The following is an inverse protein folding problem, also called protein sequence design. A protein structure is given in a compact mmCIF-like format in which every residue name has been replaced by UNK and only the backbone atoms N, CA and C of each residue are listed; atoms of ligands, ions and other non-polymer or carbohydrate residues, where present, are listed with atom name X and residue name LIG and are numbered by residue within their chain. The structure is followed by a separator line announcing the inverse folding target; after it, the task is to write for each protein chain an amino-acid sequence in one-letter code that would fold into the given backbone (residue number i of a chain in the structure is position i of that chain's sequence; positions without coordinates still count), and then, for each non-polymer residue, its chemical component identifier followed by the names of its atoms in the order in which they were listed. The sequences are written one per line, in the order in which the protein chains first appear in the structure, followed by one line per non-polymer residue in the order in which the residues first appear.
data_IF_715276673915
#
_entry.id   IF_715276673915
#
_cell.length_a   1.000
_cell.length_b   1.000
_cell.length_c   1.000
_cell.angle_alpha   90.00
_cell.angle_beta   90.00
_cell.angle_gamma   90.00
#
_symmetry.space_group_name_H-M   'P 1'
#
loop_
_entity.id
_entity.type
_entity.pdbx_description
1 polymer ?
#
# COMPACT_ATOMS: atom_id res chain seq x y z
N UNK A 1 21.92 16.72 -4.31
CA UNK A 1 22.09 16.87 -5.62
C UNK A 1 20.50 16.15 -6.11
N UNK A 2 19.91 16.74 -7.50
CA UNK A 2 18.58 16.30 -8.15
C UNK A 2 18.66 15.35 -9.34
N UNK A 3 17.76 14.20 -9.73
CA UNK A 3 17.86 13.37 -10.45
C UNK A 3 16.46 13.68 -11.09
N UNK A 4 17.06 13.59 -12.37
CA UNK A 4 15.84 14.02 -13.74
C UNK A 4 15.50 12.30 -14.60
N UNK A 5 14.65 12.48 -14.82
CA UNK A 5 14.39 10.98 -15.72
C UNK A 5 14.29 11.35 -17.39
N UNK A 6 14.21 10.69 -18.14
CA UNK A 6 14.39 10.93 -19.76
C UNK A 6 13.68 11.78 -20.29
N UNK A 7 12.30 11.86 -19.66
CA UNK A 7 11.02 12.93 -19.56
C UNK A 7 11.18 14.57 -19.53
N UNK A 8 12.77 14.64 -18.46
CA UNK A 8 12.86 16.28 -17.71
C UNK A 8 12.45 16.13 -16.49
N UNK A 9 11.44 15.32 -16.00
CA UNK A 9 10.97 15.32 -14.49
C UNK A 9 11.83 14.68 -13.78
N UNK A 10 11.62 15.91 -12.34
CA UNK A 10 12.20 15.64 -11.22
C UNK A 10 11.79 14.49 -10.66
N UNK A 11 12.57 13.50 -10.14
CA UNK A 11 12.39 12.27 -9.00
C UNK A 11 11.95 13.12 -7.66
N UNK A 12 12.41 14.25 -7.04
CA UNK A 12 12.18 15.25 -5.95
C UNK A 12 10.60 14.85 -5.44
N UNK A 13 10.40 14.89 -4.29
CA UNK A 13 9.30 14.51 -3.84
C UNK A 13 8.09 13.66 -4.21
N UNK A 14 8.20 13.19 -5.38
CA UNK A 14 7.32 12.38 -6.23
C UNK A 14 7.77 10.80 -6.25
N UNK A 15 9.11 10.82 -6.14
CA UNK A 15 10.07 9.46 -6.76
C UNK A 15 9.92 9.60 -8.12
N UNK A 16 9.24 7.98 -8.14
CA UNK A 16 8.52 7.26 -9.81
C UNK A 16 7.51 6.88 -9.72
N UNK A 17 6.23 7.54 -10.24
CA UNK A 17 4.96 7.43 -9.94
C UNK A 17 4.56 5.79 -11.28
N UNK A 18 4.03 5.11 -10.52
CA UNK A 18 3.29 4.13 -10.95
C UNK A 18 2.48 4.31 -11.41
N UNK A 19 2.40 3.38 -12.68
CA UNK A 19 0.67 3.68 -13.44
C UNK A 19 -0.53 3.35 -13.08
N UNK A 20 -0.43 1.96 -12.26
CA UNK A 20 -1.33 1.66 -11.34
C UNK A 20 -0.83 1.37 -9.79
N UNK A 21 -1.48 2.01 -8.66
CA UNK A 21 -1.42 2.64 -7.78
C UNK A 21 -1.74 1.52 -6.63
N UNK A 22 -1.24 1.28 -5.23
CA UNK A 22 -2.04 0.90 -4.16
C UNK A 22 -2.19 1.78 -2.85
N UNK A 23 -3.43 1.78 -2.45
CA UNK A 23 -3.44 2.95 -1.29
C UNK A 23 -2.26 2.15 -0.10
N UNK A 24 -1.84 3.18 0.44
CA UNK A 24 -0.56 2.79 1.64
C UNK A 24 -1.34 3.58 2.85
N UNK A 25 -0.45 3.01 3.77
CA UNK A 25 -0.89 3.72 5.15
C UNK A 25 0.77 4.78 5.49
N UNK A 26 1.27 4.80 4.46
CA UNK A 26 2.84 5.44 4.86
C UNK A 26 2.19 6.58 3.56
N UNK A 27 1.83 7.60 3.73
CA UNK A 27 1.65 8.83 2.95
C UNK A 27 3.03 9.67 2.61
N UNK A 28 3.08 9.73 1.53
CA UNK A 28 4.47 10.51 1.28
C UNK A 28 4.49 12.42 1.83
N UNK A 29 3.26 12.87 2.12
CA UNK A 29 3.48 13.91 2.83
C UNK A 29 3.86 13.78 4.10
N UNK A 30 3.47 12.64 5.01
CA UNK A 30 4.43 12.20 6.16
C UNK A 30 5.71 11.56 6.09
N UNK A 31 5.86 10.69 5.34
CA UNK A 31 6.70 9.92 5.10
C UNK A 31 7.63 9.91 3.62
N UNK A 32 7.61 10.59 2.95
CA UNK A 32 8.57 10.92 2.19
C UNK A 32 9.49 12.11 2.46
N UNK A 33 10.25 12.11 1.47
CA UNK A 33 10.88 13.35 1.02
C UNK A 33 10.45 14.57 1.14
N UNK A 34 9.40 14.47 0.90
CA UNK A 34 8.23 16.06 1.30
C UNK A 34 7.71 16.47 2.45
N UNK A 35 8.19 15.70 3.55
CA UNK A 35 7.77 15.70 4.85
C UNK A 35 9.29 16.59 5.64
N UNK A 36 10.23 16.58 4.51
CA UNK A 36 11.41 17.12 4.93
C UNK A 36 11.42 18.52 5.27
N UNK A 37 12.21 19.56 6.21
CA UNK A 37 11.82 20.90 5.83
C UNK A 37 12.99 21.37 4.44
N UNK A 38 14.42 20.40 4.36
CA UNK A 38 15.02 20.95 3.46
C UNK A 38 15.21 20.00 1.89
N UNK A 39 14.07 19.43 2.26
CA UNK A 39 13.59 18.77 0.74
C UNK A 39 13.88 19.73 -0.57
N UNK A 40 13.99 19.52 -1.98
CA UNK A 40 14.22 20.39 -3.01
C UNK A 40 12.99 20.29 -3.51
N UNK A 41 12.55 21.24 -4.06
CA UNK A 41 11.34 21.54 -4.22
C UNK A 41 10.78 20.67 -6.14
N UNK A 42 10.18 19.77 -6.41
CA UNK A 42 9.91 19.16 -8.14
C UNK A 42 9.83 20.61 -8.80
N UNK A 43 11.09 19.81 -9.58
CA UNK A 43 10.51 21.06 -11.06
C UNK A 43 11.27 20.09 -12.45
N UNK A 44 11.23 20.46 -13.71
CA UNK A 44 11.49 20.07 -14.59
C UNK A 44 12.27 20.53 -15.54
N UNK A 45 13.20 19.61 -16.13
CA UNK A 45 13.89 20.48 -17.36
C UNK A 45 13.41 19.82 -19.04
N UNK A 46 14.00 19.93 -19.94
CA UNK A 46 13.81 19.54 -21.20
C UNK A 46 13.99 18.29 -21.03
N UNK A 47 13.11 17.24 -21.54
CA UNK A 47 12.87 15.72 -21.97
C UNK A 47 13.90 15.79 -22.85
N UNK A 48 15.00 14.87 -22.57
CA UNK A 48 16.22 14.25 -23.25
C UNK A 48 15.41 13.47 -24.87
N UNK A 49 16.46 13.43 -25.74
CA UNK A 49 16.38 12.74 -26.92
C UNK A 49 16.33 11.26 -26.65
N UNK A 50 15.24 10.42 -26.61
CA UNK A 50 14.90 9.09 -26.57
C UNK A 50 13.90 8.22 -27.39
N UNK A 51 14.69 7.38 -28.03
CA UNK A 51 13.58 5.92 -28.41
C UNK A 51 12.19 5.40 -27.39
N UNK A 52 11.16 5.94 -27.18
CA UNK A 52 10.38 4.64 -27.24
C UNK A 52 10.72 3.53 -26.96
N UNK A 53 10.31 2.41 -26.51
CA UNK A 53 10.40 1.16 -26.57
C UNK A 53 9.05 0.37 -26.93
N UNK A 54 7.92 0.93 -25.97
CA UNK A 54 6.76 0.91 -25.84
C UNK A 54 6.21 2.11 -25.59
N UNK A 55 4.78 2.34 -26.01
CA UNK A 55 3.91 2.84 -25.38
C UNK A 55 2.96 2.27 -25.07
N UNK A 56 2.54 2.36 -23.33
CA UNK A 56 1.28 1.24 -22.75
C UNK A 56 0.06 2.14 -22.47
N UNK A 57 0.13 3.79 -22.73
CA UNK A 57 -0.75 4.41 -22.22
C UNK A 57 -1.96 4.31 -23.04
N UNK A 58 -2.47 3.16 -24.54
CA UNK A 58 -3.94 3.05 -24.51
C UNK A 58 -3.63 1.46 -23.94
N UNK A 59 -3.10 1.21 -23.18
CA UNK A 59 -2.92 -0.10 -22.21
C UNK A 59 -3.55 0.21 -20.88
N UNK A 60 -3.01 1.15 -20.51
CA UNK A 60 -3.72 1.21 -18.97
C UNK A 60 -4.52 1.57 -18.33
N UNK A 61 -5.32 2.44 -19.26
CA UNK A 61 -7.30 2.33 -18.98
C UNK A 61 -7.61 1.12 -18.76
N UNK A 62 -7.21 0.05 -19.74
CA UNK A 62 -8.32 -1.43 -19.32
C UNK A 62 -7.25 -2.04 -18.54
N UNK A 63 -5.72 -2.55 -18.13
CA UNK A 63 -5.35 -2.65 -16.91
C UNK A 63 -5.89 -2.14 -15.75
N UNK A 64 -6.37 -0.73 -15.34
CA UNK A 64 -6.60 0.00 -14.39
C UNK A 64 -8.43 -0.58 -13.85
N UNK A 65 -9.15 -0.77 -15.12
CA UNK A 65 -10.78 -0.80 -15.00
C UNK A 65 -10.73 -2.40 -14.40
N UNK A 66 -9.60 -3.54 -15.30
CA UNK A 66 -10.02 -4.74 -14.63
C UNK A 66 -9.31 -5.21 -12.94
N UNK A 67 -8.30 -4.03 -12.77
CA UNK A 67 -7.40 -3.98 -11.57
C UNK A 67 -8.95 -3.50 -10.66
N UNK A 68 -9.29 -2.33 -11.20
CA UNK A 68 -10.61 -2.06 -10.04
C UNK A 68 -11.85 -2.61 -9.77
N UNK A 69 -12.20 -3.40 -10.64
CA UNK A 69 -13.40 -4.64 -11.14
C UNK A 69 -12.84 -5.76 -9.95
N UNK A 70 -11.53 -6.55 -9.89
CA UNK A 70 -11.09 -7.04 -9.06
C UNK A 70 -11.26 -6.44 -7.13
N UNK A 71 -10.53 -5.27 -7.43
CA UNK A 71 -10.46 -4.68 -6.16
C UNK A 71 -12.10 -4.73 -5.43
N UNK A 72 -13.21 -4.21 -6.45
CA UNK A 72 -14.39 -4.32 -5.57
C UNK A 72 -14.35 -5.69 -5.24
N UNK A 73 -14.89 -6.29 -5.37
CA UNK A 73 -15.16 -7.99 -5.25
C UNK A 73 -13.98 -8.62 -4.40
N UNK A 74 -12.89 -8.42 -3.63
CA UNK A 74 -11.61 -8.92 -2.54
C UNK A 74 -11.78 -8.35 -1.49
N UNK A 75 -12.73 -9.01 -0.83
CA UNK A 75 -12.35 -9.10 0.72
C UNK A 75 -11.04 -8.82 1.69
N UNK A 76 -9.82 -9.66 0.66
CA UNK A 76 -8.96 -8.91 1.33
C UNK A 76 -7.94 -7.31 0.92
N UNK A 77 -9.21 -6.56 0.17
CA UNK A 77 -8.47 -5.66 -0.38
C UNK A 77 -9.56 -4.66 0.62
N UNK A 78 -10.60 -4.73 1.28
CA UNK A 78 -11.34 -4.14 2.41
C UNK A 78 -10.48 -4.54 3.77
N UNK A 79 -10.09 -5.14 3.99
CA UNK A 79 -9.46 -5.90 5.00
C UNK A 79 -8.04 -4.61 5.02
N UNK A 80 -7.35 -4.81 4.14
CA UNK A 80 -6.18 -3.84 3.70
C UNK A 80 -6.77 -2.19 4.35
N UNK A 81 -7.64 -2.12 3.53
CA UNK A 81 -8.29 -0.53 3.78
C UNK A 81 -8.40 -0.51 5.24
N UNK A 82 -9.25 -1.08 5.99
CA UNK A 82 -9.37 -1.21 7.39
C UNK A 82 -8.42 -1.15 8.16
N UNK A 83 -6.93 -1.94 8.04
CA UNK A 83 -5.81 -1.54 8.42
C UNK A 83 -5.20 -0.34 8.28
N UNK A 84 -5.24 0.00 7.55
CA UNK A 84 -4.49 1.66 6.86
C UNK A 84 -5.65 3.07 7.34
N UNK A 85 -6.59 2.59 7.44
CA UNK A 85 -7.62 3.59 8.29
C UNK A 85 -7.25 3.40 9.91
N UNK A 86 -7.13 2.18 10.76
CA UNK A 86 -6.56 2.03 11.89
C UNK A 86 -5.20 2.40 12.09
N UNK A 87 -4.31 2.30 11.50
CA UNK A 87 -3.06 3.12 11.51
C UNK A 87 -3.16 4.35 11.46
N UNK A 88 -3.90 5.07 10.64
CA UNK A 88 -3.99 6.48 10.47
C UNK A 88 -4.87 7.12 11.67
N UNK A 89 -5.70 6.35 12.50
CA UNK A 89 -5.92 6.88 14.02
C UNK A 89 -5.16 6.71 14.94
N UNK A 90 -4.30 5.29 15.25
CA UNK A 90 -3.18 5.59 16.06
C UNK A 90 -2.49 6.81 16.07
N UNK A 91 -2.18 7.10 14.76
CA UNK A 91 -1.17 8.15 13.99
C UNK A 91 -1.80 9.41 14.68
N UNK A 92 -3.18 9.84 14.79
CA UNK A 92 -3.94 10.79 15.08
C UNK A 92 -3.96 10.80 17.27
N UNK A 93 -3.52 10.04 17.53
CA UNK A 93 -3.55 9.99 19.23
C UNK A 93 -2.55 10.91 19.82
N UNK A 94 -2.82 11.99 20.07
CA UNK A 94 -2.28 12.83 20.71
C UNK A 94 -1.36 12.35 22.07
N UNK A 95 -2.10 11.61 22.92
CA UNK A 95 -1.53 11.28 24.32
C UNK A 95 -1.70 9.99 24.73
N UNK A 96 -0.74 9.47 25.21
CA UNK A 96 -0.83 7.76 25.65
C UNK A 96 -0.98 7.64 27.12
N UNK A 97 -1.55 7.10 27.57
CA UNK A 97 -1.91 7.33 29.37
C UNK A 97 -0.52 6.76 30.08
N UNK A 98 -0.02 7.27 31.05
CA UNK A 98 1.50 6.60 31.56
C UNK A 98 0.37 5.77 33.09
N UNK A 99 -0.98 5.79 33.37
CA UNK A 99 -1.04 4.77 34.19
C UNK A 99 -1.45 3.37 33.41
N UNK A 100 -1.27 2.44 34.63
CA UNK A 100 -0.55 1.26 34.42
C UNK A 100 -1.48 0.29 34.37
N UNK A 101 -2.83 0.59 35.04
CA UNK A 101 -4.33 -0.63 34.97
C UNK A 101 -4.57 0.04 33.91
N UNK A 102 -4.82 1.77 33.04
CA UNK A 102 -5.31 1.94 31.86
C UNK A 102 -4.44 1.34 30.48
N UNK A 103 -2.93 1.30 30.98
CA UNK A 103 -2.72 1.17 30.00
C UNK A 103 -2.71 -1.00 29.44
N UNK A 104 -2.39 -1.46 30.93
CA UNK A 104 -3.16 -2.55 30.62
C UNK A 104 -4.48 -3.22 29.98
N UNK A 105 -5.44 -2.35 30.38
CA UNK A 105 -6.32 -2.91 29.79
C UNK A 105 -6.65 -2.31 28.15
N UNK A 106 -6.09 -1.14 27.59
CA UNK A 106 -5.68 -0.94 26.39
C UNK A 106 -5.19 -1.89 25.09
N UNK A 107 -4.17 -2.34 26.11
CA UNK A 107 -3.27 -3.83 25.99
C UNK A 107 -3.73 -5.15 25.63
N UNK A 108 -5.15 -5.32 26.46
CA UNK A 108 -5.75 -6.04 26.39
C UNK A 108 -6.61 -6.70 25.49
N UNK A 109 -7.17 -5.36 25.29
CA UNK A 109 -8.58 -5.20 23.86
C UNK A 109 -7.50 -4.81 23.28
N UNK A 110 -6.70 -4.26 22.84
CA UNK A 110 -5.61 -4.57 21.49
C UNK A 110 -5.10 -5.49 20.97
N UNK A 111 -4.90 -6.51 21.71
CA UNK A 111 -5.01 -8.19 21.38
C UNK A 111 -5.74 -8.76 21.15
N UNK A 112 -6.78 -8.55 21.82
CA UNK A 112 -8.22 -9.31 21.26
C UNK A 112 -8.54 -8.33 19.76
N UNK A 113 -8.43 -7.60 19.69
CA UNK A 113 -9.06 -6.57 18.49
C UNK A 113 -7.73 -7.47 17.21
N UNK A 114 -6.57 -7.35 17.71
CA UNK A 114 -5.76 -8.05 16.77
C UNK A 114 -5.94 -9.77 16.38
N UNK A 115 -6.06 -10.28 17.01
CA UNK A 115 -6.71 -12.15 17.14
C UNK A 115 -7.90 -12.00 16.36
N UNK A 116 -8.87 -10.80 16.47
CA UNK A 116 -10.04 -10.75 15.91
C UNK A 116 -9.67 -10.45 14.13
N UNK A 117 -8.71 -9.66 13.98
CA UNK A 117 -8.57 -9.59 12.79
C UNK A 117 -7.57 -10.59 12.13
N UNK A 118 -6.41 -10.73 12.70
CA UNK A 118 -5.71 -12.02 12.22
C UNK A 118 -6.50 -13.32 11.81
N UNK A 119 -7.89 -14.24 12.82
CA UNK A 119 -8.36 -14.82 12.69
C UNK A 119 -9.41 -14.72 11.39
N UNK A 120 -9.84 -13.32 11.18
CA UNK A 120 -10.85 -12.96 9.97
C UNK A 120 -10.02 -13.33 8.58
N UNK A 121 -8.67 -12.74 8.43
CA UNK A 121 -8.09 -12.77 7.20
C UNK A 121 -7.80 -14.72 7.65
N UNK A 122 -6.90 -15.19 8.20
CA UNK A 122 -6.97 -16.68 8.38
C UNK A 122 -8.12 -17.29 7.77
N UNK A 123 -9.07 -17.31 8.21
CA UNK A 123 -10.94 -17.68 7.56
C UNK A 123 -10.94 -17.04 6.42
N UNK A 124 -10.46 -16.23 5.78
CA UNK A 124 -10.36 -15.82 4.24
C UNK A 124 -9.53 -17.26 3.70
N UNK A 125 -8.23 -17.38 4.03
CA UNK A 125 -7.69 -18.43 3.26
C UNK A 125 -7.92 -19.88 3.83
N UNK A 126 -8.82 -20.32 4.57
CA UNK A 126 -9.30 -21.50 4.94
C UNK A 126 -8.11 -22.23 5.78
N UNK A 127 -7.58 -21.30 6.59
CA UNK A 127 -6.46 -21.32 7.02
C UNK A 127 -6.92 -21.69 8.72
N UNK A 128 -6.55 -22.41 9.72
CA UNK A 128 -6.94 -23.02 11.07
C UNK A 128 -6.79 -21.38 12.37
N UNK A 129 -7.96 -21.19 12.72
CA UNK A 129 -7.81 -19.63 13.83
C UNK A 129 -7.16 -19.83 14.68
N UNK A 130 -6.34 -18.75 15.32
CA UNK A 130 -5.41 -18.76 16.28
C UNK A 130 -6.02 -18.23 17.57
N UNK A 131 -6.20 -19.21 18.69
CA UNK A 131 -6.66 -19.96 19.93
C UNK A 131 -5.55 -18.69 21.01
N UNK A 132 -6.48 -18.01 22.06
CA UNK A 132 -6.22 -17.86 22.84
C UNK A 132 -5.04 -18.28 23.77
N UNK A 133 -3.73 -18.01 23.97
CA UNK A 133 -2.45 -18.61 24.60
C UNK A 133 -2.05 -19.36 23.58
N UNK A 134 -2.13 -19.49 22.29
CA UNK A 134 -0.79 -20.03 21.06
C UNK A 134 -0.13 -18.33 20.91
N UNK A 135 1.00 -19.13 20.31
CA UNK A 135 1.90 -17.75 19.65
C UNK A 135 1.10 -17.45 18.59
N UNK A 136 1.26 -16.20 18.25
CA UNK A 136 0.59 -15.46 16.94
C UNK A 136 1.31 -16.32 15.91
N UNK A 137 0.18 -16.81 15.15
CA UNK A 137 0.49 -17.46 13.59
C UNK A 137 1.52 -16.53 12.91
N UNK A 138 2.21 -16.95 11.81
CA UNK A 138 2.94 -15.93 11.18
C UNK A 138 1.63 -16.04 9.69
N UNK A 139 1.79 -15.36 9.30
CA UNK A 139 0.56 -14.46 8.43
C UNK A 139 1.85 -14.43 7.37
N UNK A 140 1.77 -14.90 5.92
CA UNK A 140 2.31 -14.73 4.80
C UNK A 140 1.39 -14.46 3.36
N UNK A 141 0.62 -13.81 3.75
CA UNK A 141 -0.28 -13.57 2.96
C UNK A 141 0.48 -11.76 2.46
N UNK A 142 0.41 -11.30 0.82
CA UNK A 142 0.62 -10.53 0.64
C UNK A 142 -0.04 -9.95 -0.63
N UNK A 143 -1.36 -9.14 -0.03
CA UNK A 143 -2.04 -8.80 -1.27
C UNK A 143 -2.07 -7.93 -2.51
N UNK A 144 -1.21 -6.73 -2.16
CA UNK A 144 -0.09 -6.33 -3.22
C UNK A 144 0.66 -7.07 -3.68
N UNK A 145 1.05 -8.27 -3.70
CA UNK A 145 2.20 -8.85 -4.40
C UNK A 145 1.31 -9.47 -5.48
N UNK A 146 0.16 -10.39 -5.00
CA UNK A 146 -0.86 -11.49 -5.77
C UNK A 146 -1.86 -10.30 -6.66
N UNK A 147 -2.21 -9.05 -6.20
CA UNK A 147 -2.55 -8.28 -7.15
C UNK A 147 -1.93 -7.78 -8.09
N UNK A 148 -0.23 -7.39 -7.52
CA UNK A 148 0.59 -6.96 -8.87
C UNK A 148 0.69 -7.97 -9.86
N UNK A 149 0.88 -9.44 -9.16
CA UNK A 149 1.21 -10.61 -10.52
C UNK A 149 -0.26 -10.64 -11.48
N UNK A 150 -1.33 -10.32 -10.38
CA UNK A 150 -2.76 -10.51 -11.77
C UNK A 150 -2.73 -9.28 -12.44
N UNK A 151 -2.07 -7.88 -12.23
CA UNK A 151 -2.31 -7.57 -13.31
C UNK A 151 -0.59 -7.19 -14.44
N UNK A 152 0.28 -7.69 -13.94
CA UNK A 152 1.18 -8.14 -14.87
C UNK A 152 0.48 -9.53 -15.87
N UNK A 153 -0.12 -10.65 -15.16
CA UNK A 153 -0.73 -11.29 -16.07
C UNK A 153 -1.53 -10.88 -17.35
N UNK A 154 -2.98 -9.93 -16.83
CA UNK A 154 -3.07 -8.87 -17.62
C UNK A 154 -2.52 -8.35 -18.75
N UNK A 155 -1.59 -7.68 -18.25
CA UNK A 155 -0.56 -6.94 -19.26
C UNK A 155 -0.07 -7.97 -20.62
N UNK A 156 0.33 -9.08 -19.83
CA UNK A 156 1.06 -9.57 -21.17
C UNK A 156 0.38 -10.41 -22.69
N UNK A 157 -0.96 -10.76 -22.38
CA UNK A 157 -1.76 -10.39 -23.51
C UNK A 157 -2.28 -8.96 -23.98
N UNK A 158 -2.44 -8.11 -23.64
CA UNK A 158 -2.63 -6.86 -24.68
C UNK A 158 -0.94 -6.10 -25.07
N UNK A 159 0.04 -6.51 -24.62
CA UNK A 159 0.71 -6.36 -25.43
C UNK A 159 1.46 -6.98 -26.37
N UNK A 160 0.86 -8.31 -26.88
CA UNK A 160 1.25 -9.37 -27.43
C UNK A 160 0.62 -8.87 -28.90
N UNK A 161 -0.40 -8.12 -29.30
CA UNK A 161 -0.71 -7.28 -30.20
C UNK A 161 -0.22 -6.03 -31.06
#
# INVERSE_FOLDING_TARGET
AKFYRVNGSSTQHKGVEADITFPTQFSAEKFGESSEKAALPWDQINTAKFNKVADLTPINKELQERHEKRLANSDEYKFLLEDIKEFNKLDTIPQISLNQTKLKEERDANKDKNRARINKLLELHNMPLWKDGQPQPKVEFDFILDESLNVMADLIPLTKK
#
